data_IF_497043233204
#
_entry.id   IF_497043233204
#
_cell.length_a   1.000
_cell.length_b   1.000
_cell.length_c   1.000
_cell.angle_alpha   90.00
_cell.angle_beta   90.00
_cell.angle_gamma   90.00
#
_symmetry.space_group_name_H-M   'P 1'
#
loop_
_entity.id
_entity.type
_entity.pdbx_description
1 polymer ?
#
# COMPACT_ATOMS: atom_id res chain seq x y z
N UNK A 1 10.54 -5.63 -23.90
CA UNK A 1 10.56 -4.90 -24.45
C UNK A 1 10.93 -3.79 -24.07
N UNK A 2 11.08 -2.92 -25.02
CA UNK A 2 11.03 -1.13 -24.64
C UNK A 2 10.12 -0.78 -23.06
N UNK A 3 11.31 -0.35 -22.69
CA UNK A 3 10.30 0.35 -21.73
C UNK A 3 9.53 1.41 -22.21
N UNK A 4 8.42 1.28 -21.95
CA UNK A 4 7.27 2.15 -22.49
C UNK A 4 6.84 3.54 -21.54
N UNK A 5 7.52 4.48 -22.29
CA UNK A 5 7.15 6.11 -21.05
C UNK A 5 6.33 6.49 -21.35
N UNK A 6 5.59 7.52 -20.77
CA UNK A 6 4.96 8.86 -20.87
C UNK A 6 5.45 9.64 -21.90
N UNK A 7 4.34 10.19 -22.90
CA UNK A 7 4.87 11.10 -24.13
C UNK A 7 5.18 12.12 -23.32
N UNK A 8 5.76 13.15 -23.81
CA UNK A 8 6.33 14.47 -23.56
C UNK A 8 5.19 15.42 -22.65
N UNK A 9 3.91 15.39 -24.04
CA UNK A 9 2.68 15.40 -23.71
C UNK A 9 1.53 15.37 -22.36
N UNK A 10 2.01 14.19 -21.94
CA UNK A 10 1.14 13.35 -20.88
C UNK A 10 1.89 13.65 -19.78
N UNK A 11 3.13 13.95 -19.75
CA UNK A 11 4.28 14.33 -18.20
C UNK A 11 3.57 16.00 -18.20
N UNK A 12 3.25 16.99 -19.38
CA UNK A 12 3.33 17.64 -18.77
C UNK A 12 1.63 17.93 -18.26
N UNK A 13 0.94 17.12 -18.74
CA UNK A 13 -0.35 17.37 -17.87
C UNK A 13 -0.46 17.10 -17.11
N UNK A 14 0.16 15.66 -16.61
CA UNK A 14 0.41 15.24 -15.20
C UNK A 14 0.82 15.36 -14.22
N UNK A 15 1.99 16.61 -14.30
CA UNK A 15 2.39 17.72 -13.96
C UNK A 15 1.75 18.78 -13.29
N UNK A 16 0.32 19.04 -13.73
CA UNK A 16 -0.40 19.78 -13.14
C UNK A 16 -2.04 19.05 -11.89
N UNK A 17 -1.49 17.67 -11.55
CA UNK A 17 -2.40 16.99 -10.06
C UNK A 17 -2.22 18.03 -9.34
N UNK A 18 -3.44 17.50 -8.51
CA UNK A 18 -3.00 18.95 -7.38
C UNK A 18 -3.73 17.47 -6.06
N UNK A 19 -3.00 17.78 -5.06
CA UNK A 19 -3.25 16.85 -3.93
C UNK A 19 -4.49 17.70 -3.00
N UNK A 20 -4.03 19.02 -2.99
CA UNK A 20 -5.20 19.84 -2.36
C UNK A 20 -6.67 20.20 -2.84
N UNK A 21 -6.77 19.65 -4.20
CA UNK A 21 -8.26 19.75 -5.12
C UNK A 21 -8.83 18.62 -4.06
N UNK A 22 -8.22 17.62 -4.00
CA UNK A 22 -8.58 16.15 -3.76
C UNK A 22 -9.59 16.45 -2.39
N UNK A 23 -8.36 17.39 -1.45
CA UNK A 23 -8.76 17.15 0.04
C UNK A 23 -9.61 18.68 0.17
N UNK A 24 -9.96 19.36 -0.71
CA UNK A 24 -10.79 20.51 -1.06
C UNK A 24 -12.34 19.44 -1.14
N UNK A 25 -12.13 18.49 -2.23
CA UNK A 25 -13.09 17.81 -2.66
C UNK A 25 -13.92 16.70 -1.64
N UNK A 26 -12.82 16.37 -0.56
CA UNK A 26 -13.19 14.93 0.71
C UNK A 26 -14.22 15.97 1.44
N UNK A 27 -13.71 17.00 1.89
CA UNK A 27 -13.79 18.09 2.66
C UNK A 27 -15.71 18.54 2.56
N UNK A 28 -15.81 18.75 0.82
CA UNK A 28 -17.12 19.24 0.86
C UNK A 28 -18.33 18.20 0.89
N UNK A 29 -17.77 16.92 1.37
CA UNK A 29 -18.61 15.62 1.62
C UNK A 29 -19.17 15.46 2.95
N UNK A 30 -18.74 16.28 4.07
CA UNK A 30 -18.75 16.24 5.38
C UNK A 30 -19.94 16.15 5.42
N UNK A 31 -21.31 16.44 4.66
CA UNK A 31 -22.66 16.81 4.74
C UNK A 31 -23.07 15.53 4.41
N UNK A 32 -22.85 15.02 3.40
CA UNK A 32 -23.19 13.76 2.94
C UNK A 32 -22.87 12.64 3.86
N UNK A 33 -21.61 12.74 4.67
CA UNK A 33 -21.43 11.93 5.64
C UNK A 33 -22.59 11.92 6.84
N UNK A 34 -22.94 12.76 6.98
CA UNK A 34 -23.63 12.83 8.25
C UNK A 34 -25.26 12.85 7.72
N UNK A 35 -25.41 12.29 6.69
CA UNK A 35 -26.85 12.10 5.94
C UNK A 35 -26.61 10.62 5.68
N UNK A 36 -25.45 9.88 5.83
CA UNK A 36 -24.93 8.60 6.13
C UNK A 36 -24.72 8.08 4.57
N UNK A 37 -24.41 8.46 4.28
CA UNK A 37 -23.63 8.59 2.28
C UNK A 37 -22.35 9.14 1.95
N UNK A 38 -21.75 8.42 1.33
CA UNK A 38 -20.20 8.30 1.12
C UNK A 38 -20.33 9.62 -0.25
N UNK A 39 -21.22 9.49 -0.76
CA UNK A 39 -21.54 10.71 -1.98
C UNK A 39 -22.95 11.36 -1.90
N UNK A 40 -23.43 12.18 -2.64
CA UNK A 40 -24.53 12.50 -2.46
C UNK A 40 -25.27 11.47 -3.64
N UNK A 41 -26.31 11.04 -3.89
CA UNK A 41 -27.58 10.17 -4.57
C UNK A 41 -27.73 11.08 -6.21
N UNK A 42 -27.61 12.35 -5.73
CA UNK A 42 -27.81 12.72 -7.00
C UNK A 42 -26.24 13.43 -8.03
N UNK A 43 -25.19 12.61 -7.21
CA UNK A 43 -23.90 12.53 -8.10
C UNK A 43 -24.02 11.71 -9.13
N UNK A 44 -24.00 12.33 -10.75
CA UNK A 44 -24.26 11.22 -11.61
C UNK A 44 -23.01 10.14 -11.31
N UNK A 45 -21.80 10.36 -10.82
CA UNK A 45 -20.92 8.99 -10.75
C UNK A 45 -21.19 7.74 -9.63
N UNK A 46 -22.35 8.01 -9.08
CA UNK A 46 -22.46 7.36 -8.18
C UNK A 46 -23.33 6.15 -8.34
N UNK A 47 -23.97 5.73 -9.49
CA UNK A 47 -24.74 4.86 -10.21
C UNK A 47 -23.78 4.31 -11.37
N UNK A 48 -23.63 5.17 -12.47
CA UNK A 48 -23.79 5.08 -13.97
C UNK A 48 -21.97 5.18 -14.45
N UNK A 49 -21.19 5.51 -13.40
CA UNK A 49 -19.81 5.79 -13.54
C UNK A 49 -19.34 5.83 -14.62
N UNK A 50 -19.11 4.73 -15.51
CA UNK A 50 -18.41 4.55 -16.47
C UNK A 50 -19.29 5.56 -17.89
N UNK A 51 -20.58 5.21 -18.19
CA UNK A 51 -21.27 6.23 -18.96
C UNK A 51 -20.50 7.90 -18.63
N UNK A 52 -21.25 8.50 -17.08
CA UNK A 52 -20.87 9.55 -16.68
C UNK A 52 -19.54 10.26 -16.86
N UNK A 53 -18.52 9.66 -16.60
CA UNK A 53 -16.89 9.61 -17.05
C UNK A 53 -16.72 9.70 -18.58
N UNK A 54 -17.47 8.80 -19.35
CA UNK A 54 -17.72 8.87 -21.00
C UNK A 54 -18.26 10.04 -21.69
N UNK A 55 -19.17 10.70 -21.06
CA UNK A 55 -19.89 11.80 -21.01
C UNK A 55 -18.85 13.10 -20.88
N UNK A 56 -18.95 12.96 -19.76
CA UNK A 56 -17.86 13.97 -19.34
C UNK A 56 -16.53 14.21 -19.96
N UNK A 57 -16.05 13.00 -20.41
CA UNK A 57 -14.29 12.78 -21.00
C UNK A 57 -14.96 13.36 -22.41
N UNK A 58 -15.90 12.88 -22.70
CA UNK A 58 -16.09 13.55 -24.66
C UNK A 58 -16.01 15.18 -24.57
N UNK A 59 -16.89 15.31 -23.52
CA UNK A 59 -16.77 17.20 -23.20
C UNK A 59 -15.37 18.31 -22.85
N UNK A 60 -14.22 17.38 -22.50
CA UNK A 60 -13.44 18.08 -22.37
C UNK A 60 -12.55 18.45 -23.77
N UNK A 61 -12.77 19.16 -24.47
CA UNK A 61 -11.78 19.67 -25.57
C UNK A 61 -10.52 19.90 -25.80
N UNK A 62 -10.33 21.28 -26.27
CA UNK A 62 -8.49 21.95 -25.91
C UNK A 62 -8.67 22.47 -24.94
N UNK A 63 -9.70 22.69 -24.16
CA UNK A 63 -9.86 23.51 -22.78
C UNK A 63 -10.39 22.62 -21.52
N UNK A 64 -9.85 22.52 -20.53
CA UNK A 64 -10.10 22.24 -19.29
C UNK A 64 -11.51 22.56 -18.34
N UNK A 65 -11.93 21.84 -18.20
CA UNK A 65 -13.20 22.01 -17.57
C UNK A 65 -13.13 21.41 -16.24
N UNK A 66 -14.00 22.53 -15.46
CA UNK A 66 -14.47 21.77 -13.70
C UNK A 66 -15.43 21.25 -13.80
N UNK A 67 -15.31 19.68 -13.19
CA UNK A 67 -16.36 18.96 -12.63
C UNK A 67 -16.28 18.60 -10.89
N UNK A 68 -17.51 19.18 -10.08
CA UNK A 68 -17.09 19.17 -8.60
C UNK A 68 -17.58 17.81 -8.39
N UNK A 69 -18.46 17.52 -9.24
CA UNK A 69 -19.29 15.69 -8.67
C UNK A 69 -18.15 14.54 -9.02
N UNK A 70 -17.09 14.71 -10.20
CA UNK A 70 -16.61 13.70 -10.03
C UNK A 70 -14.78 14.32 -9.90
N UNK A 71 -14.72 15.16 -9.09
CA UNK A 71 -13.90 15.20 -7.75
C UNK A 71 -13.68 14.61 -6.85
N UNK A 72 -15.19 14.85 -6.07
CA UNK A 72 -15.65 14.26 -5.13
C UNK A 72 -15.62 12.83 -5.22
N UNK A 73 -16.67 12.31 -6.78
CA UNK A 73 -16.22 10.77 -6.69
C UNK A 73 -15.02 10.01 -6.59
N UNK A 74 -13.72 10.90 -6.89
CA UNK A 74 -12.35 10.79 -7.04
C UNK A 74 -11.75 10.55 -5.36
N UNK A 75 -12.46 11.78 -4.83
CA UNK A 75 -11.41 11.77 -3.72
C UNK A 75 -12.34 10.39 -2.79
N UNK A 76 -13.85 9.89 -3.07
CA UNK A 76 -14.06 8.80 -2.10
C UNK A 76 -13.18 7.65 -3.15
N UNK A 77 -13.16 7.37 -3.88
CA UNK A 77 -12.62 6.82 -4.69
C UNK A 77 -11.02 6.25 -3.56
N UNK A 78 -10.45 7.07 -3.39
CA UNK A 78 -9.42 6.88 -2.51
C UNK A 78 -9.55 5.41 -1.40
N UNK A 79 -10.56 6.02 -0.71
CA UNK A 79 -11.12 5.55 0.42
C UNK A 79 -11.04 4.05 -0.04
N UNK A 80 -11.90 4.21 -1.03
CA UNK A 80 -12.44 2.68 -1.65
C UNK A 80 -11.50 1.74 -2.25
N UNK A 81 -10.64 2.71 -2.85
CA UNK A 81 -9.99 1.68 -3.51
C UNK A 81 -8.47 1.05 -2.35
N UNK A 82 -8.56 1.77 -1.47
CA UNK A 82 -7.43 1.17 -0.81
C UNK A 82 -7.60 0.15 -0.09
N UNK A 83 -9.75 -0.59 0.77
CA UNK A 83 -9.88 -1.14 1.08
C UNK A 83 -9.82 -2.10 0.22
N UNK A 84 -10.60 -1.74 -1.11
CA UNK A 84 -10.26 -2.75 -2.76
C UNK A 84 -9.09 -3.49 -2.30
N UNK A 85 -8.00 -2.61 -2.09
CA UNK A 85 -6.77 -3.70 -2.03
C UNK A 85 -6.67 -4.50 -0.99
N UNK A 86 -6.48 -3.93 -0.22
CA UNK A 86 -6.80 -4.80 1.37
C UNK A 86 -7.44 -6.17 1.31
N UNK A 87 -8.73 -6.04 0.62
CA UNK A 87 -9.85 -7.08 0.18
C UNK A 87 -9.27 -8.26 -0.13
N UNK A 88 -8.42 -7.42 -1.70
CA UNK A 88 -7.91 -8.43 -2.36
C UNK A 88 -6.68 -9.18 -1.89
N UNK A 89 -6.17 -8.31 -1.16
CA UNK A 89 -4.46 -9.59 -0.54
C UNK A 89 -5.24 -10.38 0.54
N UNK A 90 -6.45 -9.94 1.17
CA UNK A 90 -6.97 -10.91 1.82
C UNK A 90 -7.55 -12.53 1.74
N UNK A 91 -7.94 -11.55 0.44
CA UNK A 91 -8.08 -13.14 -0.77
C UNK A 91 -7.36 -13.72 -1.28
N UNK A 92 -6.23 -12.87 -1.39
CA UNK A 92 -4.95 -13.49 -1.97
C UNK A 92 -4.19 -14.84 -0.58
N UNK A 93 -4.37 -14.10 -0.02
CA UNK A 93 -3.80 -14.51 1.54
C UNK A 93 -4.89 -16.05 1.94
N UNK A 94 -5.81 -16.16 1.58
CA UNK A 94 -6.53 -16.76 1.82
C UNK A 94 -6.61 -18.24 0.95
N UNK A 95 -6.32 -17.77 -0.56
CA UNK A 95 -5.46 -18.68 -1.50
C UNK A 95 -4.55 -19.77 -1.06
N UNK A 96 -3.63 -18.52 -1.04
CA UNK A 96 -2.36 -19.21 -0.45
C UNK A 96 -1.96 -20.34 0.87
N UNK A 97 -3.36 -19.84 1.52
CA UNK A 97 -3.93 -20.67 2.97
C UNK A 97 -4.00 -22.15 2.22
N UNK A 98 -5.01 -22.22 1.09
CA UNK A 98 -5.58 -23.38 0.26
C UNK A 98 -4.53 -23.81 -0.32
N UNK A 99 -3.07 -23.33 -0.40
CA UNK A 99 -2.49 -23.61 -1.75
C UNK A 99 -2.79 -23.55 -3.13
N UNK A 100 -3.60 -22.42 -3.49
CA UNK A 100 -4.19 -21.83 -4.47
C UNK A 100 -3.12 -20.80 -4.77
N UNK A 101 -1.80 -21.25 -5.78
CA UNK A 101 -1.24 -20.15 -5.70
C UNK A 101 -1.63 -19.59 -6.92
N UNK A 102 -2.15 -19.90 -8.18
CA UNK A 102 -2.49 -19.34 -8.92
C UNK A 102 -3.46 -18.14 -8.80
N UNK A 103 -4.10 -18.13 -8.21
CA UNK A 103 -5.52 -17.32 -7.38
C UNK A 103 -4.72 -16.52 -6.49
N UNK A 104 -3.45 -16.73 -5.77
CA UNK A 104 -3.02 -15.76 -4.92
C UNK A 104 -2.29 -14.91 -5.97
N UNK A 105 -1.57 -15.45 -6.85
CA UNK A 105 -0.81 -14.43 -7.67
C UNK A 105 -1.57 -13.66 -8.34
N UNK A 106 -2.87 -13.92 -8.55
CA UNK A 106 -4.08 -13.20 -9.86
C UNK A 106 -4.71 -12.19 -8.63
N UNK A 107 -5.07 -12.31 -7.39
CA UNK A 107 -5.48 -11.20 -6.30
C UNK A 107 -4.46 -10.52 -6.02
N UNK A 108 -3.30 -10.81 -5.62
CA UNK A 108 -2.19 -10.20 -5.06
C UNK A 108 -2.13 -8.96 -6.39
N UNK A 109 -1.96 -9.54 -7.43
CA UNK A 109 -1.67 -8.27 -8.44
C UNK A 109 -3.19 -7.34 -8.34
N UNK A 110 -4.16 -7.78 -8.14
CA UNK A 110 -5.17 -7.06 -8.62
C UNK A 110 -5.48 -5.65 -7.12
N UNK A 111 -4.70 -5.94 -5.89
CA UNK A 111 -4.21 -5.33 -4.94
C UNK A 111 -3.37 -4.53 -5.34
N UNK A 112 -1.93 -4.38 -5.97
CA UNK A 112 -0.99 -4.00 -6.04
C UNK A 112 -2.24 -3.13 -6.79
N UNK A 113 -2.78 -3.28 -8.02
CA UNK A 113 -3.35 -2.25 -8.76
C UNK A 113 -4.54 -1.38 -7.89
N UNK A 114 -4.94 -1.87 -7.18
CA UNK A 114 -6.00 -1.12 -6.64
C UNK A 114 -4.90 0.07 -5.26
N UNK A 115 -3.94 -0.72 -4.97
CA UNK A 115 -2.88 0.51 -3.89
C UNK A 115 -2.60 1.73 -4.77
N UNK A 116 -2.03 1.11 -6.12
CA UNK A 116 -1.76 2.08 -6.98
C UNK A 116 -2.86 3.47 -7.77
N UNK A 117 -4.44 2.59 -7.88
CA UNK A 117 -5.52 4.00 -8.11
C UNK A 117 -5.73 4.81 -6.97
N UNK A 118 -5.67 4.10 -5.99
CA UNK A 118 -6.12 4.90 -4.39
C UNK A 118 -4.84 6.05 -4.43
N UNK A 119 -3.43 5.77 -4.67
CA UNK A 119 -2.12 6.49 -4.38
C UNK A 119 -2.62 7.40 -5.43
N UNK A 120 -2.34 7.36 -6.35
CA UNK A 120 -2.85 8.39 -8.08
C UNK A 120 -4.00 9.28 -7.78
N UNK A 121 -5.15 8.59 -7.41
CA UNK A 121 -6.64 9.18 -7.01
C UNK A 121 -6.28 10.33 -5.73
N UNK A 122 -5.50 9.76 -4.84
CA UNK A 122 -5.02 11.05 -3.97
C UNK A 122 -4.46 12.32 -4.15
N UNK A 123 -3.61 12.03 -5.37
CA UNK A 123 -3.38 13.38 -6.00
C UNK A 123 -3.53 14.10 -6.95
N UNK A 124 -4.59 13.19 -7.20
CA UNK A 124 -5.99 13.98 -8.26
C UNK A 124 -5.24 13.58 -9.90
N UNK A 125 -5.19 11.94 -9.98
CA UNK A 125 -4.90 11.38 -10.99
C UNK A 125 -5.94 10.55 -11.32
N UNK A 126 -6.84 10.77 -11.76
CA UNK A 126 -7.94 9.73 -11.96
C UNK A 126 -7.58 8.97 -13.09
N UNK A 127 -8.12 7.21 -13.09
CA UNK A 127 -7.83 6.39 -14.35
C UNK A 127 -8.91 5.47 -14.53
N UNK A 128 -9.61 5.74 -15.37
CA UNK A 128 -10.88 5.11 -16.33
C UNK A 128 -11.31 4.56 -17.46
N UNK A 129 -10.21 3.00 -17.39
CA UNK A 129 -10.59 2.67 -19.00
C UNK A 129 -10.40 3.37 -20.13
N UNK A 130 -9.47 3.91 -20.57
CA UNK A 130 -8.79 5.02 -21.39
C UNK A 130 -9.65 6.18 -21.41
N UNK A 131 -10.11 6.42 -20.23
CA UNK A 131 -10.56 8.28 -20.19
C UNK A 131 -9.99 8.57 -18.90
N UNK A 132 -8.84 8.78 -19.20
CA UNK A 132 -8.02 9.10 -18.01
C UNK A 132 -7.94 10.38 -17.72
N UNK A 133 -7.86 11.21 -16.23
CA UNK A 133 -8.33 12.39 -16.33
C UNK A 133 -6.81 13.03 -15.21
N UNK A 134 -6.36 14.46 -15.37
CA UNK A 134 -5.88 14.95 -14.28
C UNK A 134 -6.73 15.98 -13.59
N UNK A 135 -6.83 16.67 -12.31
CA UNK A 135 -7.38 17.48 -11.81
C UNK A 135 -6.44 18.71 -11.10
N UNK A 136 -6.25 19.40 -11.88
CA UNK A 136 -5.43 20.59 -11.51
C UNK A 136 -5.98 21.60 -10.15
N UNK A 137 -5.03 22.05 -9.68
CA UNK A 137 -4.78 22.94 -8.29
C UNK A 137 -6.52 23.98 -8.80
N UNK A 138 -6.74 24.62 -9.39
CA UNK A 138 -7.69 25.30 -9.60
C UNK A 138 -9.23 24.43 -10.10
N UNK A 139 -9.51 22.93 -9.35
CA UNK A 139 -10.68 22.27 -9.62
C UNK A 139 -10.69 22.03 -11.56
N UNK A 140 -10.08 22.54 -12.25
CA UNK A 140 -10.20 21.77 -13.63
C UNK A 140 -9.50 20.68 -13.69
N UNK A 141 -9.76 19.84 -15.01
CA UNK A 141 -9.77 18.79 -15.47
C UNK A 141 -9.42 18.53 -16.67
N UNK A 142 -8.08 17.93 -16.87
CA UNK A 142 -7.84 17.77 -18.09
C UNK A 142 -7.21 16.53 -18.52
N UNK A 143 -7.39 16.16 -20.23
CA UNK A 143 -7.64 14.41 -20.53
C UNK A 143 -5.54 14.14 -19.95
N UNK A 144 -5.47 13.21 -20.02
CA UNK A 144 -4.73 12.39 -20.03
C UNK A 144 -4.72 11.25 -20.92
N UNK A 145 -3.39 10.93 -21.82
CA UNK A 145 -3.88 9.93 -22.84
C UNK A 145 -4.34 8.99 -22.72
N UNK A 146 -5.23 8.64 -24.33
CA UNK A 146 -6.24 7.48 -23.50
C UNK A 146 -5.12 6.02 -23.70
N UNK A 147 -4.89 5.48 -22.42
CA UNK A 147 -4.48 4.34 -22.86
C UNK A 147 -4.82 3.08 -21.71
N UNK A 148 -4.90 1.52 -21.64
CA UNK A 148 -5.43 1.03 -20.90
C UNK A 148 -5.23 0.75 -19.40
N UNK A 149 -5.49 0.88 -18.25
CA UNK A 149 -5.95 0.85 -17.17
C UNK A 149 -4.63 0.31 -16.56
N UNK A 150 -3.96 -0.86 -16.61
CA UNK A 150 -2.87 -1.21 -15.96
C UNK A 150 -1.69 -0.56 -17.10
N UNK A 151 -1.76 -0.47 -17.52
CA UNK A 151 -0.14 0.24 -18.23
C UNK A 151 -0.33 1.71 -18.09
N UNK A 152 -1.39 2.62 -17.82
CA UNK A 152 -1.37 3.80 -17.73
C UNK A 152 -1.17 3.93 -16.26
N UNK A 153 -1.45 3.22 -15.32
CA UNK A 153 -1.21 3.39 -13.46
C UNK A 153 -0.17 3.14 -13.18
N UNK A 154 0.67 2.33 -13.59
CA UNK A 154 2.29 2.36 -13.25
C UNK A 154 2.93 2.89 -14.30
N UNK A 155 2.85 3.81 -15.40
CA UNK A 155 3.50 4.86 -15.88
C UNK A 155 2.89 6.56 -15.31
N UNK A 156 1.83 6.29 -15.12
CA UNK A 156 1.36 7.51 -14.03
C UNK A 156 2.49 7.39 -12.39
N UNK A 157 2.54 6.44 -11.98
CA UNK A 157 2.88 6.17 -10.79
C UNK A 157 3.89 6.32 -10.92
N UNK A 158 4.86 5.91 -11.85
CA UNK A 158 6.43 5.99 -12.10
C UNK A 158 6.99 7.77 -12.01
N UNK A 159 5.51 8.41 -13.17
CA UNK A 159 6.00 9.52 -13.03
C UNK A 159 5.79 10.41 -12.02
N UNK A 160 4.40 10.33 -11.20
CA UNK A 160 4.52 11.05 -10.22
C UNK A 160 5.15 10.37 -9.15
N UNK A 161 5.57 9.71 -8.57
CA UNK A 161 6.95 9.23 -7.95
C UNK A 161 8.23 9.95 -7.94
N UNK A 162 8.44 10.16 -9.33
CA UNK A 162 9.49 11.80 -9.70
C UNK A 162 9.02 12.99 -9.26
N UNK A 163 8.16 13.28 -8.44
CA UNK A 163 7.38 14.61 -8.45
C UNK A 163 8.27 14.78 -7.38
N UNK A 164 8.43 16.44 -6.79
CA UNK A 164 8.65 16.90 -5.23
C UNK A 164 7.29 16.35 -4.47
N UNK A 165 6.00 16.60 -5.09
CA UNK A 165 5.00 15.74 -4.08
C UNK A 165 5.36 14.64 -3.29
N UNK A 166 5.79 13.55 -4.77
CA UNK A 166 6.18 12.19 -3.89
C UNK A 166 7.31 11.87 -2.80
N UNK A 167 8.55 13.10 -3.13
CA UNK A 167 9.44 12.96 -2.30
C UNK A 167 8.85 14.16 -0.79
N UNK A 168 8.12 14.64 -0.84
CA UNK A 168 7.40 15.18 0.24
C UNK A 168 6.62 14.11 1.27
N UNK A 169 5.76 13.43 0.22
CA UNK A 169 4.80 12.71 1.04
C UNK A 169 5.49 11.25 1.65
N UNK A 170 6.52 10.69 0.91
CA UNK A 170 7.23 9.57 1.05
C UNK A 170 8.34 10.34 2.53
N UNK A 171 8.36 11.57 2.55
CA UNK A 171 9.48 12.26 3.68
C UNK A 171 8.48 12.19 5.29
N UNK A 172 7.27 12.59 5.00
CA UNK A 172 6.28 12.57 6.14
C UNK A 172 5.19 11.61 6.53
N UNK A 173 5.24 10.70 5.43
CA UNK A 173 4.28 9.83 5.94
C UNK A 173 4.52 8.51 6.46
N UNK A 174 5.89 8.45 6.11
CA UNK A 174 7.23 7.07 6.42
C UNK A 174 7.45 7.42 7.55
N UNK A 175 7.34 6.95 9.12
CA UNK A 175 7.93 6.92 10.35
C UNK A 175 8.19 5.72 11.06
N UNK A 176 9.55 5.44 10.34
CA UNK A 176 10.61 4.47 11.14
C UNK A 176 10.87 5.49 13.02
N UNK A 177 9.97 4.62 14.27
CA UNK A 177 10.65 4.75 15.08
C UNK A 177 10.08 6.09 15.42
N UNK A 178 8.61 6.29 14.71
CA UNK A 178 8.02 7.77 15.18
C UNK A 178 8.35 9.14 14.85
N UNK A 179 9.63 8.74 13.66
CA UNK A 179 10.43 9.94 13.13
C UNK A 179 10.14 10.14 11.72
N UNK A 180 10.17 11.32 11.08
CA UNK A 180 9.56 11.23 9.75
C UNK A 180 11.05 10.59 8.69
N UNK A 181 10.69 10.09 7.70
CA UNK A 181 11.67 9.62 7.23
C UNK A 181 12.89 10.88 6.30
N UNK A 182 12.23 12.32 6.24
CA UNK A 182 13.13 13.41 5.92
C UNK A 182 14.20 13.67 6.91
N UNK A 183 13.51 13.44 8.18
CA UNK A 183 14.46 13.94 9.28
C UNK A 183 16.04 12.55 9.18
N UNK A 184 15.52 11.70 8.98
CA UNK A 184 16.52 10.41 8.70
C UNK A 184 17.29 10.83 7.90
N UNK A 185 16.94 11.27 6.59
CA UNK A 185 17.69 11.61 5.72
C UNK A 185 18.51 12.40 5.56
N UNK A 186 18.03 13.77 6.21
CA UNK A 186 18.70 14.58 6.86
C UNK A 186 20.14 14.69 7.63
N UNK A 187 19.61 14.03 8.52
CA UNK A 187 20.94 13.33 9.45
C UNK A 187 21.68 12.61 8.99
N UNK A 188 21.51 11.82 8.00
CA UNK A 188 22.19 10.84 7.82
C UNK A 188 23.19 11.48 6.76
N UNK A 189 22.73 12.16 5.39
CA UNK A 189 23.61 12.42 4.60
C UNK A 189 23.95 14.37 4.74
N UNK A 190 23.91 14.81 5.86
CA UNK A 190 24.12 16.17 6.44
C UNK A 190 23.42 17.48 5.12
N UNK A 191 22.06 17.17 4.40
CA UNK A 191 21.61 17.77 3.29
C UNK A 191 20.24 18.44 3.93
N UNK A 192 20.42 19.44 3.71
CA UNK A 192 18.89 20.46 4.08
C UNK A 192 17.95 19.95 3.22
N UNK A 193 17.81 19.52 2.07
CA UNK A 193 16.78 18.67 1.26
C UNK A 193 17.20 17.57 1.42
N UNK A 194 15.83 16.78 0.67
CA UNK A 194 15.64 15.42 0.48
C UNK A 194 16.47 15.09 -0.94
N UNK A 195 17.69 14.77 -0.88
CA UNK A 195 18.18 14.32 -2.14
C UNK A 195 17.60 13.10 -2.77
N UNK A 196 16.74 12.36 -2.32
CA UNK A 196 16.45 10.93 -2.90
C UNK A 196 15.22 11.92 -3.87
N UNK A 197 14.31 11.08 -4.48
CA UNK A 197 13.00 11.10 -5.22
C UNK A 197 11.99 9.90 -4.60
N UNK A 198 11.03 10.02 -4.56
CA UNK A 198 10.14 8.77 -3.92
C UNK A 198 10.01 7.89 -4.96
N UNK A 199 10.48 7.68 -6.65
CA UNK A 199 10.93 7.49 -7.56
C UNK A 199 12.36 6.39 -6.49
N UNK A 200 13.64 6.75 -6.25
CA UNK A 200 14.40 6.22 -6.10
C UNK A 200 14.26 5.24 -4.81
N UNK A 201 13.51 5.90 -3.52
CA UNK A 201 12.93 5.17 -2.20
C UNK A 201 12.21 4.00 -2.40
N UNK A 202 11.28 4.21 -3.44
CA UNK A 202 10.58 3.13 -4.08
C UNK A 202 11.25 2.26 -4.69
N UNK A 203 12.22 2.08 -5.53
CA UNK A 203 13.42 1.38 -5.90
C UNK A 203 14.45 0.74 -4.62
N UNK A 204 14.48 1.88 -3.85
CA UNK A 204 15.74 0.94 -2.13
C UNK A 204 14.76 0.11 -1.78
N UNK A 205 13.94 0.13 -1.67
CA UNK A 205 12.65 -0.84 -1.21
C UNK A 205 12.64 -2.02 -1.86
N UNK A 206 12.89 -2.19 -2.91
CA UNK A 206 12.41 -3.20 -3.80
C UNK A 206 11.56 -3.76 -4.77
N UNK A 207 10.74 -2.13 -5.17
CA UNK A 207 9.17 -1.59 -5.43
C UNK A 207 9.79 -1.34 -7.33
N UNK A 208 10.80 -1.95 -7.81
CA UNK A 208 11.08 -1.56 -9.24
C UNK A 208 9.57 -1.67 -10.10
N UNK A 209 8.88 -0.34 -10.62
CA UNK A 209 7.58 0.18 -10.75
C UNK A 209 7.57 -0.81 -12.24
N UNK A 210 8.58 -1.02 -12.92
CA UNK A 210 8.88 -1.79 -13.96
C UNK A 210 8.04 -3.44 -13.93
N UNK A 211 8.52 -4.08 -12.50
CA UNK A 211 8.26 -5.15 -12.07
C UNK A 211 7.10 -5.72 -12.25
N UNK A 212 5.84 -4.90 -12.10
CA UNK A 212 4.42 -4.95 -12.19
C UNK A 212 3.74 -5.18 -13.19
N UNK A 213 4.71 -4.45 -14.57
CA UNK A 213 4.16 -5.38 -15.94
C UNK A 213 4.44 -6.69 -16.07
N UNK A 214 5.46 -7.40 -15.76
CA UNK A 214 5.80 -8.77 -15.60
C UNK A 214 5.14 -9.19 -14.50
N UNK A 215 4.42 -8.85 -13.53
CA UNK A 215 3.44 -9.55 -12.50
C UNK A 215 2.12 -9.54 -13.57
N UNK A 216 1.68 -8.47 -14.48
CA UNK A 216 0.48 -8.40 -14.88
C UNK A 216 0.20 -9.54 -16.49
N UNK A 217 1.98 -9.97 -16.63
CA UNK A 217 2.28 -10.95 -17.47
C UNK A 217 2.00 -12.28 -16.98
N UNK A 218 2.58 -12.37 -15.67
CA UNK A 218 2.37 -13.77 -14.45
C UNK A 218 1.06 -14.01 -14.45
N UNK A 219 0.11 -12.86 -13.94
CA UNK A 219 -1.50 -13.35 -14.05
C UNK A 219 -1.99 -13.40 -15.55
N UNK A 220 -1.47 -12.55 -15.99
CA UNK A 220 -2.50 -13.14 -17.51
C UNK A 220 -2.05 -14.73 -18.12
N UNK A 221 -0.79 -15.36 -17.42
CA UNK A 221 -0.72 -16.82 -17.98
C UNK A 221 -1.17 -17.32 -16.70
N UNK A 222 -1.31 -17.43 -15.25
CA UNK A 222 -2.02 -18.19 -14.07
C UNK A 222 -3.51 -18.04 -14.70
N UNK A 223 -3.87 -16.88 -15.46
CA UNK A 223 -5.21 -16.82 -15.36
C UNK A 223 -6.01 -16.93 -16.81
N UNK A 224 -5.54 -17.08 -17.92
CA UNK A 224 -5.64 -17.59 -19.21
C UNK A 224 -4.77 -19.02 -19.26
N UNK A 225 -3.88 -19.46 -19.24
CA UNK A 225 -3.66 -20.79 -19.20
C UNK A 225 -3.61 -22.00 -18.76
N UNK A 226 -3.47 -23.24 -18.89
CA UNK A 226 -3.85 -24.35 -18.12
C UNK A 226 -2.44 -24.53 -17.66
N UNK A 227 -2.61 -24.67 -15.94
CA UNK A 227 -2.03 -25.01 -15.44
C UNK A 227 -1.77 -26.56 -15.23
N UNK A 228 -0.54 -27.36 -15.77
CA UNK A 228 -0.58 -29.21 -16.42
C UNK A 228 0.18 -29.74 -14.87
N UNK A 229 1.25 -28.42 -14.25
CA UNK A 229 2.27 -28.89 -13.42
C UNK A 229 1.48 -29.33 -12.02
N UNK A 230 1.23 -30.96 -11.71
CA UNK A 230 0.37 -31.54 -10.62
C UNK A 230 1.47 -31.57 -9.13
N UNK A 231 2.84 -30.70 -9.29
CA UNK A 231 3.71 -30.92 -8.09
C UNK A 231 3.99 -29.53 -8.23
N UNK A 232 3.33 -28.46 -7.43
CA UNK A 232 4.07 -26.95 -6.96
C UNK A 232 4.38 -27.20 -5.87
N UNK A 233 5.34 -26.30 -5.56
CA UNK A 233 6.05 -25.93 -3.81
C UNK A 233 5.07 -25.38 -3.11
N UNK A 234 4.48 -25.77 -1.91
CA UNK A 234 3.73 -24.59 -1.34
C UNK A 234 4.47 -24.45 -0.08
N UNK A 235 3.72 -23.38 0.65
CA UNK A 235 4.50 -22.87 1.90
C UNK A 235 4.18 -24.61 2.80
N UNK A 236 5.34 -24.83 3.65
CA UNK A 236 4.82 -25.58 4.80
C UNK A 236 3.85 -25.22 5.84
N UNK A 237 3.19 -25.63 6.86
CA UNK A 237 2.56 -24.86 7.90
C UNK A 237 3.37 -23.85 8.59
N UNK A 238 4.87 -24.58 9.24
CA UNK A 238 5.57 -22.87 9.70
C UNK A 238 5.92 -22.12 8.89
N UNK A 239 6.23 -22.53 7.56
CA UNK A 239 6.63 -21.34 6.62
C UNK A 239 5.42 -20.14 6.11
N UNK A 240 4.10 -21.11 6.40
CA UNK A 240 2.82 -19.87 6.19
C UNK A 240 2.76 -19.37 7.94
N UNK A 241 3.00 -19.83 8.93
CA UNK A 241 2.07 -18.92 10.25
C UNK A 241 3.54 -17.80 10.25
N UNK A 242 5.29 -18.23 9.98
CA UNK A 242 6.29 -17.24 10.17
C UNK A 242 5.89 -16.30 9.26
N UNK A 243 5.46 -16.48 8.31
CA UNK A 243 5.12 -15.06 7.15
C UNK A 243 3.55 -14.43 7.57
N UNK A 244 3.05 -14.75 7.97
CA UNK A 244 1.70 -14.42 9.23
C UNK A 244 1.60 -13.44 9.82
N UNK A 245 2.72 -14.04 10.76
CA UNK A 245 3.45 -13.56 12.07
C UNK A 245 4.18 -12.28 11.86
N UNK A 246 4.95 -12.50 10.67
CA UNK A 246 5.31 -10.88 10.10
C UNK A 246 4.62 -10.22 9.28
N UNK A 247 3.92 -10.54 8.92
CA UNK A 247 3.05 -9.55 8.47
C UNK A 247 2.47 -8.46 9.57
N UNK A 248 1.61 -9.34 10.47
CA UNK A 248 1.18 -8.56 11.52
C UNK A 248 1.49 -7.99 12.44
N UNK A 249 2.57 -7.94 12.72
CA UNK A 249 4.00 -7.39 13.27
C UNK A 249 4.22 -6.10 13.32
N UNK A 250 4.53 -6.09 11.21
CA UNK A 250 4.77 -5.16 10.82
C UNK A 250 4.24 -4.32 10.29
N UNK A 251 3.14 -4.55 10.81
CA UNK A 251 1.32 -3.59 10.92
C UNK A 251 0.96 -2.90 12.06
N UNK A 252 1.28 -3.67 13.19
CA UNK A 252 1.30 -2.90 14.59
C UNK A 252 0.78 -1.96 14.92
N UNK A 253 -1.02 -1.55 15.06
CA UNK A 253 -1.28 -0.01 15.04
C UNK A 253 -0.99 0.32 16.46
N UNK A 254 -0.61 -0.13 17.67
CA UNK A 254 -0.52 0.16 19.00
C UNK A 254 0.42 1.45 19.31
N UNK A 255 1.60 2.04 18.56
CA UNK A 255 1.99 3.31 18.09
C UNK A 255 2.19 4.24 17.74
N UNK A 256 2.00 3.54 16.19
CA UNK A 256 1.95 4.11 14.98
C UNK A 256 2.00 3.26 13.62
N UNK A 257 0.40 2.97 13.29
CA UNK A 257 0.27 1.68 12.29
C UNK A 257 1.72 1.56 11.65
N UNK A 258 2.12 -0.25 11.42
CA UNK A 258 3.27 0.11 10.46
C UNK A 258 4.61 0.58 11.05
N UNK A 259 5.11 1.13 12.33
CA UNK A 259 6.30 1.56 12.59
C UNK A 259 7.51 0.66 12.10
N UNK A 260 6.83 -0.89 12.52
CA UNK A 260 7.75 -1.78 12.75
C UNK A 260 8.65 -2.07 10.98
N UNK A 261 7.54 -2.00 10.04
CA UNK A 261 7.91 -2.09 8.52
C UNK A 261 8.63 -0.54 7.67
N UNK A 262 8.46 0.43 8.77
CA UNK A 262 9.22 1.71 8.45
C UNK A 262 10.25 1.74 9.02
N UNK A 263 10.94 0.95 9.76
CA UNK A 263 12.19 1.04 11.00
C UNK A 263 13.32 -0.03 9.72
N UNK A 264 12.31 -1.15 9.36
CA UNK A 264 12.89 -2.40 8.27
C UNK A 264 13.18 -1.76 6.65
N UNK A 265 12.28 -0.89 6.19
CA UNK A 265 12.39 -0.07 5.14
C UNK A 265 13.93 1.11 5.76
N UNK A 266 13.69 1.89 6.62
CA UNK A 266 14.82 2.48 6.73
C UNK A 266 16.22 2.04 6.73
N UNK A 267 16.45 1.16 7.49
CA UNK A 267 17.67 0.11 8.08
C UNK A 267 18.10 -0.43 6.03
N UNK A 268 17.01 -0.64 4.99
CA UNK A 268 17.16 -0.65 3.96
C UNK A 268 17.61 0.48 3.15
N UNK A 269 16.81 1.10 3.05
CA UNK A 269 17.51 2.44 2.49
C UNK A 269 19.03 3.08 2.91
N UNK A 270 19.00 3.39 4.57
CA UNK A 270 20.19 3.45 4.52
C UNK A 270 21.66 2.55 4.70
N UNK A 271 21.55 1.00 4.38
CA UNK A 271 22.51 0.48 3.61
C UNK A 271 22.09 0.68 2.42
N UNK A 272 21.32 0.53 1.39
CA UNK A 272 21.43 1.17 -0.09
C UNK A 272 22.28 2.64 -0.13
N UNK A 273 22.06 3.79 0.38
CA UNK A 273 22.54 4.86 0.24
C UNK A 273 23.95 4.65 0.74
N UNK A 274 24.53 3.81 1.22
CA UNK A 274 25.62 3.91 2.23
C UNK A 274 26.31 2.92 1.09
N UNK A 275 26.14 1.84 0.23
CA UNK A 275 26.94 1.00 -0.90
C UNK A 275 26.96 1.32 -1.90
N UNK A 276 26.11 3.02 -2.20
CA UNK A 276 25.85 3.53 -3.64
C UNK A 276 27.19 4.53 -3.65
N UNK A 277 27.41 5.40 -2.48
CA UNK A 277 28.35 6.29 -2.53
C UNK A 277 29.77 5.57 -2.00
N UNK A 278 29.97 4.34 -2.82
CA UNK A 278 31.38 3.37 -2.00
C UNK A 278 32.21 3.57 -3.15
N UNK A 279 33.17 4.45 -3.63
CA UNK A 279 34.32 4.36 -4.22
C UNK A 279 35.35 4.12 -2.86
N UNK A 280 35.72 2.67 -2.80
CA UNK A 280 36.84 2.40 -2.13
C UNK A 280 37.34 2.69 -0.69
N UNK A 281 36.63 3.45 0.09
CA UNK A 281 37.31 4.11 1.61
C UNK A 281 36.11 3.82 2.73
N UNK A 282 34.88 2.52 2.62
CA UNK A 282 34.39 2.30 3.10
C UNK A 282 34.21 1.33 4.05
N UNK A 283 34.21 0.92 5.07
CA UNK A 283 34.10 -0.27 6.50
C UNK A 283 33.29 -0.41 7.53
N UNK A 284 32.74 -1.17 7.56
CA UNK A 284 31.60 -1.23 9.17
C UNK A 284 31.43 -0.06 9.85
N UNK A 285 33.00 -0.18 10.37
CA UNK A 285 33.34 1.29 10.91
C UNK A 285 32.74 2.74 11.01
N UNK A 286 33.02 2.69 9.51
CA UNK A 286 32.08 4.24 8.91
C UNK A 286 31.09 4.23 8.62
N UNK A 287 30.16 3.12 8.42
CA UNK A 287 28.60 2.99 8.63
C UNK A 287 28.43 3.15 9.99
N UNK A 288 28.52 2.19 10.94
CA UNK A 288 28.45 2.52 12.74
C UNK A 288 28.94 3.89 13.05
N UNK A 289 29.69 4.76 12.57
CA UNK A 289 29.94 6.28 13.07
C UNK A 289 28.71 6.81 12.50
N UNK A 290 28.07 7.16 11.39
CA UNK A 290 27.66 7.96 10.61
C UNK A 290 26.06 7.51 11.07
N UNK A 291 25.93 5.96 11.76
CA UNK A 291 24.68 5.83 12.23
C UNK A 291 25.02 6.18 13.76
N UNK A 292 25.91 6.58 14.16
CA UNK A 292 25.86 6.56 15.53
C UNK A 292 25.83 8.48 15.51
N UNK A 293 26.33 9.47 14.49
CA UNK A 293 26.03 10.71 14.81
C UNK A 293 24.74 10.83 14.38
N UNK A 294 23.53 10.03 13.31
CA UNK A 294 22.35 9.91 13.13
C UNK A 294 21.29 10.06 13.96
N UNK A 295 21.65 9.31 14.69
CA UNK A 295 21.05 8.61 15.93
C UNK A 295 21.60 9.87 17.32
N UNK A 296 22.28 10.21 17.45
CA UNK A 296 22.74 11.09 18.44
C UNK A 296 21.83 12.75 17.75
N UNK A 297 22.34 12.88 16.87
CA UNK A 297 21.15 14.35 16.14
C UNK A 297 19.52 14.20 16.46
N UNK A 298 19.07 12.98 16.26
CA UNK A 298 17.76 12.57 16.52
C UNK A 298 17.32 12.40 17.55
N UNK A 299 18.34 12.61 18.55
CA UNK A 299 18.38 12.28 19.97
C UNK A 299 17.02 10.48 20.04
N UNK A 300 17.40 9.75 19.31
CA UNK A 300 17.37 8.43 19.16
C UNK A 300 17.59 7.53 20.59
N UNK A 301 16.56 6.11 21.09
CA UNK A 301 16.97 5.67 22.19
C UNK A 301 18.28 4.53 21.83
N UNK A 302 18.84 4.28 22.47
CA UNK A 302 20.18 3.12 22.27
C UNK A 302 19.70 1.88 21.74
N UNK A 303 18.49 1.61 22.01
CA UNK A 303 18.17 0.14 20.99
C UNK A 303 18.06 0.30 19.57
N UNK A 304 17.59 1.58 19.43
CA UNK A 304 17.27 2.03 17.47
C UNK A 304 18.47 1.98 16.81
N UNK A 305 19.81 2.57 17.28
CA UNK A 305 21.30 2.70 17.06
C UNK A 305 21.75 1.08 17.04
N UNK A 306 21.29 0.19 17.91
CA UNK A 306 21.59 -0.98 18.04
C UNK A 306 21.12 -2.14 16.75
N UNK A 307 19.77 -1.56 17.03
CA UNK A 307 19.21 -2.31 15.68
C UNK A 307 19.52 -2.08 14.05
N UNK A 308 19.78 -0.38 14.09
CA UNK A 308 20.87 0.23 12.46
C UNK A 308 22.02 -0.21 12.19
N UNK A 309 22.47 -0.61 13.17
CA UNK A 309 24.03 -1.48 13.44
C UNK A 309 24.13 -3.04 13.41
N UNK A 310 23.32 -3.46 13.56
CA UNK A 310 23.25 -4.74 13.89
C UNK A 310 22.89 -5.58 12.30
N UNK A 311 24.04 -6.65 12.15
CA UNK A 311 23.74 -7.76 11.02
C UNK A 311 22.68 -8.98 11.88
N UNK A 312 21.98 -8.77 12.42
CA UNK A 312 21.24 -10.20 12.35
C UNK A 312 20.27 -10.74 12.19
N UNK A 313 20.46 -11.50 11.33
CA UNK A 313 19.67 -12.44 10.46
C UNK A 313 17.87 -12.49 10.81
N UNK A 314 17.54 -12.01 12.22
CA UNK A 314 16.34 -11.95 12.82
C UNK A 314 15.73 -10.56 12.64
N UNK A 315 16.26 -9.71 11.99
CA UNK A 315 16.09 -8.26 11.38
C UNK A 315 15.70 -8.11 9.59
N UNK A 316 16.00 -9.77 9.14
CA UNK A 316 15.86 -9.56 7.85
C UNK A 316 13.84 -10.39 7.75
N UNK A 317 13.69 -8.52 6.89
CA UNK A 317 12.37 -9.43 6.41
C UNK A 317 12.17 -10.07 5.27
N UNK A 318 11.18 -11.08 4.96
CA UNK A 318 10.92 -12.10 4.51
C UNK A 318 10.49 -11.45 2.79
N UNK A 319 9.24 -10.42 3.70
CA UNK A 319 8.42 -9.52 2.72
C UNK A 319 9.42 -8.50 1.84
N UNK A 320 10.51 -7.79 2.74
CA UNK A 320 10.95 -6.84 1.62
C UNK A 320 12.03 -7.85 0.97
N UNK A 321 12.57 -9.08 1.44
CA UNK A 321 13.19 -10.11 0.43
C UNK A 321 12.37 -10.25 -0.54
N UNK A 322 11.26 -11.19 -0.27
CA UNK A 322 9.73 -11.37 -1.70
C UNK A 322 9.89 -10.57 -2.73
N UNK A 323 9.39 -9.07 -2.00
CA UNK A 323 9.35 -8.01 -2.54
C UNK A 323 10.67 -7.58 -3.86
N UNK A 324 11.90 -7.78 -3.66
CA UNK A 324 12.81 -7.75 -4.38
C UNK A 324 12.77 -8.68 -5.11
N UNK A 325 12.80 -9.67 -5.42
CA UNK A 325 12.85 -10.85 -6.31
C UNK A 325 11.84 -10.64 -7.77
N UNK A 326 12.14 -10.85 -8.48
CA UNK A 326 11.80 -11.14 -9.80
C UNK A 326 11.54 -12.29 -10.50
N UNK A 327 10.85 -13.72 -9.50
CA UNK A 327 10.94 -14.80 -10.52
C UNK A 327 9.43 -14.82 -11.56
N UNK A 328 9.66 -16.00 -12.41
CA UNK A 328 9.22 -16.34 -13.63
C UNK A 328 7.50 -16.61 -13.26
N UNK A 329 6.55 -16.20 -14.00
CA UNK A 329 5.15 -17.02 -13.48
C UNK A 329 4.98 -18.44 -13.50
N UNK A 330 6.13 -19.53 -13.72
CA UNK A 330 6.71 -20.37 -13.70
C UNK A 330 6.96 -20.70 -12.37
N UNK A 331 7.49 -20.25 -11.82
CA UNK A 331 8.41 -20.43 -10.04
C UNK A 331 7.21 -20.37 -9.43
N UNK A 332 7.38 -21.50 -8.68
CA UNK A 332 6.19 -22.06 -6.93
C UNK A 332 6.34 -21.19 -6.52
N UNK A 333 7.15 -20.09 -6.08
CA UNK A 333 6.89 -18.70 -4.80
C UNK A 333 7.08 -17.57 -5.38
N UNK A 334 7.02 -16.79 -6.56
CA UNK A 334 6.40 -16.09 -7.57
C UNK A 334 4.91 -15.35 -7.08
N UNK A 335 4.22 -16.22 -6.51
CA UNK A 335 3.32 -15.25 -5.62
C UNK A 335 3.54 -14.52 -4.38
N UNK A 336 4.29 -14.87 -3.67
CA UNK A 336 4.77 -14.27 -2.64
C UNK A 336 5.84 -12.73 -2.78
N UNK A 337 6.16 -13.14 -4.39
CA UNK A 337 6.74 -11.83 -4.57
C UNK A 337 5.86 -10.85 -4.93
N UNK A 338 4.49 -11.28 -5.66
CA UNK A 338 3.70 -10.14 -5.94
C UNK A 338 2.86 -9.80 -4.83
N UNK A 339 2.65 -10.52 -3.78
CA UNK A 339 1.86 -10.35 -2.63
C UNK A 339 2.61 -9.47 -1.70
N UNK A 340 4.32 -9.43 -1.60
CA UNK A 340 4.93 -8.62 -0.76
C UNK A 340 4.74 -7.54 -1.20
N UNK A 341 4.99 -7.03 -2.53
CA UNK A 341 4.69 -5.84 -3.45
C UNK A 341 3.73 -5.51 -3.14
N UNK A 342 2.76 -5.99 -3.10
CA UNK A 342 1.33 -5.57 -3.21
C UNK A 342 1.01 -4.92 -1.14
N UNK A 343 1.75 -5.84 -0.43
CA UNK A 343 1.42 -5.10 0.45
C UNK A 343 2.41 -3.91 1.01
N UNK A 344 3.85 -3.95 0.33
CA UNK A 344 4.32 -2.73 0.30
C UNK A 344 3.60 -1.60 0.26
N UNK A 345 3.30 -1.74 -1.26
CA UNK A 345 1.79 -0.75 -1.90
C UNK A 345 0.51 -0.04 -1.13
N UNK A 346 -0.07 -0.70 -0.42
CA UNK A 346 -1.15 -1.00 0.44
C UNK A 346 -0.93 -0.69 1.41
N UNK A 347 0.71 -0.72 1.85
CA UNK A 347 0.96 0.73 3.29
C UNK A 347 1.26 1.79 3.10
N UNK A 348 1.29 1.93 1.51
CA UNK A 348 1.43 3.53 0.72
C UNK A 348 0.13 4.23 0.59
N UNK A 349 -0.64 3.34 0.07
CA UNK A 349 -2.31 3.49 -0.10
C UNK A 349 -3.31 4.23 0.94
N UNK A 350 -2.27 3.27 2.20
CA UNK A 350 -3.18 3.29 3.29
C UNK A 350 -2.16 4.96 3.84
N UNK A 351 -1.59 5.24 3.65
CA UNK A 351 -0.51 6.67 4.34
C UNK A 351 -1.17 7.79 3.56
N UNK A 352 -1.37 7.18 2.19
CA UNK A 352 -2.19 8.55 1.00
C UNK A 352 -3.61 8.76 1.64
N UNK A 353 -4.28 7.41 2.05
CA UNK A 353 -5.30 7.48 2.42
C UNK A 353 -5.70 8.18 3.51
N UNK A 354 -5.12 7.76 4.57
CA UNK A 354 -4.44 8.79 5.98
C UNK A 354 -4.45 10.45 6.10
N UNK A 355 -3.49 10.26 5.12
CA UNK A 355 -3.43 11.51 5.20
C UNK A 355 -4.40 12.32 4.29
N UNK A 356 -4.84 12.43 3.40
CA UNK A 356 -6.11 12.66 2.71
C UNK A 356 -7.05 13.27 3.61
N UNK A 357 -7.21 12.14 4.40
CA UNK A 357 -8.54 12.70 5.64
C UNK A 357 -7.84 13.44 6.53
N UNK A 358 -7.00 13.19 7.01
CA UNK A 358 -6.11 14.38 8.07
C UNK A 358 -6.50 16.02 7.83
N UNK A 359 -5.85 15.88 6.67
CA UNK A 359 -5.78 17.53 5.60
C UNK A 359 -7.30 18.04 5.51
N UNK A 360 -8.11 16.71 4.87
CA UNK A 360 -9.40 17.17 4.77
C UNK A 360 -10.42 17.44 6.17
N UNK A 361 -9.58 17.02 7.33
CA UNK A 361 -10.61 17.22 8.53
C UNK A 361 -11.30 15.87 8.72
N UNK A 362 -11.28 14.87 8.00
CA UNK A 362 -12.50 14.00 8.27
C UNK A 362 -11.97 12.82 8.97
N UNK A 363 -13.14 12.22 9.84
CA UNK A 363 -12.21 11.02 10.84
C UNK A 363 -12.91 9.58 10.04
N UNK A 364 -12.35 8.69 11.03
CA UNK A 364 -13.08 7.32 10.64
C UNK A 364 -14.28 7.09 11.55
N UNK A 365 -14.65 7.97 12.85
CA UNK A 365 -16.11 7.85 12.91
C UNK A 365 -17.10 8.42 12.49
N UNK A 366 -16.69 9.20 11.36
CA UNK A 366 -17.93 10.28 10.20
C UNK A 366 -17.86 9.22 9.45
N UNK A 367 -17.00 8.32 8.76
CA UNK A 367 -17.55 7.36 8.18
C UNK A 367 -17.96 5.98 8.83
N UNK A 368 -18.12 6.23 10.05
CA UNK A 368 -19.19 4.38 10.42
C UNK A 368 -20.23 4.17 9.83
N UNK A 369 -21.45 4.86 8.97
CA UNK A 369 -22.53 4.45 8.43
C UNK A 369 -21.28 3.46 6.92
N UNK A 370 -20.45 3.67 6.75
CA UNK A 370 -20.14 2.49 5.30
C UNK A 370 -18.97 1.48 6.14
N UNK A 371 -18.14 1.67 6.72
CA UNK A 371 -17.25 0.87 7.14
C UNK A 371 -18.08 -0.35 8.77
N UNK A 372 -18.91 0.31 9.55
CA UNK A 372 -19.67 -0.94 10.00
C UNK A 372 -20.56 -1.89 9.68
N UNK A 373 -21.36 -1.25 8.61
CA UNK A 373 -22.08 -2.71 7.97
C UNK A 373 -20.66 -3.70 7.00
N UNK A 374 -20.20 -2.43 6.30
CA UNK A 374 -19.22 -3.58 5.59
C UNK A 374 -18.38 -4.55 6.55
N UNK A 375 -18.07 -4.29 7.85
CA UNK A 375 -17.27 -5.11 8.30
C UNK A 375 -17.76 -6.17 9.28
N UNK A 376 -19.77 -6.01 9.39
CA UNK A 376 -20.52 -7.12 10.11
C UNK A 376 -20.40 -7.67 8.40
N UNK A 377 -21.19 -7.32 6.99
CA UNK A 377 -20.99 -8.15 6.19
C UNK A 377 -20.02 -8.99 5.38
N UNK A 378 -18.99 -8.55 5.54
CA UNK A 378 -17.48 -9.09 5.58
C UNK A 378 -17.00 -10.41 6.28
N UNK A 379 -17.83 -10.36 7.73
CA UNK A 379 -17.49 -11.26 8.90
C UNK A 379 -16.27 -10.83 9.31
N UNK A 380 -15.65 -9.31 9.70
CA UNK A 380 -15.00 -8.76 9.63
C UNK A 380 -15.15 -8.97 11.34
N UNK A 381 -16.07 -8.45 11.77
CA UNK A 381 -16.63 -8.37 13.15
C UNK A 381 -17.96 -9.43 13.07
N UNK A 382 -18.44 -9.68 14.18
CA UNK A 382 -20.17 -10.05 14.98
C UNK A 382 -21.19 -8.96 14.58
N UNK A 383 -22.43 -8.82 14.01
CA UNK A 383 -23.29 -7.89 13.74
C UNK A 383 -23.70 -7.20 15.85
N UNK A 384 -23.39 -6.11 15.63
CA UNK A 384 -23.32 -5.17 17.13
C UNK A 384 -22.52 -5.23 17.55
N UNK A 385 -21.11 -5.74 17.26
CA UNK A 385 -20.09 -6.15 18.31
C UNK A 385 -19.01 -4.93 18.15
N UNK A 386 -19.16 -3.88 17.03
CA UNK A 386 -18.51 -2.67 17.26
C UNK A 386 -19.55 -1.71 17.62
N UNK A 387 -19.07 -0.73 18.04
CA UNK A 387 -19.31 0.83 18.66
C UNK A 387 -19.88 1.28 17.71
N UNK A 388 -18.96 1.76 16.79
CA UNK A 388 -18.74 3.09 15.71
C UNK A 388 -17.47 4.09 16.04
N UNK A 389 -17.29 3.73 17.21
CA UNK A 389 -15.68 4.47 17.64
C UNK A 389 -14.65 3.95 17.39
N UNK A 390 -13.93 4.75 16.08
CA UNK A 390 -13.20 4.02 15.30
C UNK A 390 -11.85 3.32 16.38
N UNK A 391 -11.57 4.20 17.39
CA UNK A 391 -9.71 4.21 18.25
C UNK A 391 -10.57 2.83 19.01
N UNK A 392 -11.09 2.86 19.46
CA UNK A 392 -11.92 1.20 21.09
C UNK A 392 -12.10 0.26 20.02
N UNK A 393 -12.76 0.47 18.79
CA UNK A 393 -13.48 -0.63 17.91
C UNK A 393 -12.10 -1.47 17.53
N UNK A 394 -11.28 -0.35 16.79
CA UNK A 394 -9.98 -1.15 15.90
C UNK A 394 -8.93 -1.78 17.30
N UNK A 395 -9.13 -1.34 18.58
CA UNK A 395 -8.08 -1.81 19.80
C UNK A 395 -8.40 -3.19 20.09
N UNK A 396 -10.16 -3.40 19.84
CA UNK A 396 -10.07 -4.73 20.31
C UNK A 396 -10.49 -5.43 19.04
N UNK A 397 -10.32 -5.12 17.73
CA UNK A 397 -10.13 -6.07 17.17
C UNK A 397 -8.29 -6.34 16.52
N UNK A 398 -7.68 -5.93 17.52
CA UNK A 398 -6.07 -6.36 17.11
C UNK A 398 -5.97 -7.12 18.37
N UNK A 399 -6.62 -6.83 19.78
CA UNK A 399 -6.44 -8.22 20.83
C UNK A 399 -6.52 -9.46 20.28
N UNK A 400 -7.50 -9.56 19.09
CA UNK A 400 -7.99 -10.45 18.70
C UNK A 400 -6.41 -11.35 17.60
N UNK A 401 -6.11 -10.31 16.86
CA UNK A 401 -4.50 -10.87 16.52
C UNK A 401 -3.28 -11.23 17.27
N UNK A 402 -3.54 -10.28 18.21
CA UNK A 402 -2.33 -10.74 19.35
C UNK A 402 -2.85 -11.99 19.39
N UNK A 403 -3.93 -12.35 20.31
CA UNK A 403 -4.21 -13.71 21.00
C UNK A 403 -3.63 -14.95 19.75
N UNK A 404 -4.29 -14.57 18.48
CA UNK A 404 -3.92 -15.72 17.27
C UNK A 404 -2.46 -15.77 17.40
N UNK A 405 -1.47 -14.41 17.07
CA UNK A 405 -0.17 -14.32 16.79
C UNK A 405 0.15 -15.33 18.26
N UNK A 406 0.23 -15.23 19.16
CA UNK A 406 0.56 -16.04 20.57
C UNK A 406 0.17 -17.45 20.23
N UNK A 407 -0.88 -17.74 20.04
CA UNK A 407 -1.44 -19.13 19.47
C UNK A 407 -0.46 -19.88 18.25
N UNK A 408 -0.24 -18.71 17.51
CA UNK A 408 0.54 -20.09 15.99
C UNK A 408 2.45 -19.75 16.86
N UNK A 409 2.36 -19.96 17.94
CA UNK A 409 4.05 -20.29 18.74
C UNK A 409 3.81 -21.33 18.83
N UNK A 410 3.25 -22.01 19.19
CA UNK A 410 3.01 -23.39 19.80
C UNK A 410 2.60 -24.76 18.44
N UNK A 411 2.76 -24.25 17.08
CA UNK A 411 2.81 -24.85 15.99
C UNK A 411 3.87 -25.37 15.88
N UNK A 412 4.02 -26.82 15.76
CA UNK A 412 4.63 -27.85 16.34
C UNK A 412 5.32 -27.79 14.49
N UNK A 413 6.81 -27.19 14.69
CA UNK A 413 8.13 -26.86 13.18
C UNK A 413 7.62 -28.22 12.36
N UNK A 414 7.25 -29.24 12.83
CA UNK A 414 7.27 -30.59 12.14
C UNK A 414 6.42 -30.87 11.64
N UNK A 415 5.00 -30.32 11.91
CA UNK A 415 3.87 -30.79 11.08
C UNK A 415 4.39 -29.98 9.54
N UNK A 416 4.19 -31.09 8.68
CA UNK A 416 4.23 -30.83 7.15
C UNK A 416 2.79 -31.01 6.11
N UNK A 417 1.55 -31.41 7.10
CA UNK A 417 0.43 -31.51 7.03
C UNK A 417 -0.06 -30.65 6.72
N UNK A 418 -0.72 -30.00 5.43
CA UNK A 418 -1.39 -28.97 5.46
C UNK A 418 -2.86 -29.46 6.03
N UNK A 419 -3.80 -30.40 5.84
CA UNK A 419 -5.05 -30.63 6.43
C UNK A 419 -5.19 -30.81 8.09
N UNK A 420 -4.02 -31.38 8.35
CA UNK A 420 -3.69 -31.41 10.09
C UNK A 420 -3.57 -29.93 10.65
N UNK A 421 -2.52 -29.25 10.17
CA UNK A 421 -2.62 -27.77 10.34
C UNK A 421 -4.04 -26.69 10.58
N UNK A 422 -4.78 -26.96 9.26
CA UNK A 422 -5.93 -26.55 8.89
C UNK A 422 -7.31 -26.90 10.21
N UNK A 423 -7.10 -28.16 10.32
CA UNK A 423 -7.82 -28.27 11.18
C UNK A 423 -7.79 -28.25 12.82
N UNK A 424 -6.26 -28.37 12.96
CA UNK A 424 -5.81 -28.08 14.29
C UNK A 424 -6.22 -26.73 14.84
N UNK A 425 -5.85 -25.47 14.06
CA UNK A 425 -5.40 -24.23 13.86
C UNK A 425 -6.67 -23.36 13.44
N UNK A 426 -7.75 -23.95 12.92
CA UNK A 426 -8.84 -23.43 11.78
C UNK A 426 -9.16 -22.01 12.70
N UNK A 427 -9.51 -21.81 14.32
CA UNK A 427 -9.93 -20.59 15.03
C UNK A 427 -8.58 -19.84 14.84
N UNK A 428 -7.71 -19.77 14.76
CA UNK A 428 -6.04 -18.94 14.53
C UNK A 428 -6.01 -18.50 13.62
N UNK A 429 -6.13 -19.32 12.41
CA UNK A 429 -5.89 -18.73 11.43
C UNK A 429 -6.86 -17.54 10.39
N UNK A 430 -8.00 -18.29 10.63
CA UNK A 430 -9.03 -17.07 10.32
C UNK A 430 -9.13 -16.00 10.55
N UNK A 431 -8.58 -15.13 11.83
CA UNK A 431 -8.51 -13.59 11.94
C UNK A 431 -7.31 -13.22 11.62
N UNK A 432 -6.16 -13.90 11.54
CA UNK A 432 -4.75 -13.43 10.89
C UNK A 432 -5.08 -13.78 9.02
N UNK A 433 -6.08 -14.15 8.81
CA UNK A 433 -6.21 -14.45 7.17
C UNK A 433 -6.80 -13.28 6.90
N UNK A 434 -7.74 -11.83 7.55
CA UNK A 434 -8.03 -11.02 7.59
C UNK A 434 -7.17 -10.05 7.33
N UNK A 435 -6.69 -9.47 6.62
CA UNK A 435 -5.72 -8.02 5.84
C UNK A 435 -6.54 -7.82 6.06
N UNK A 436 -7.75 -7.52 5.48
CA UNK A 436 -9.24 -6.26 5.09
C UNK A 436 -8.93 -5.63 6.88
N UNK A 437 -9.14 -5.78 7.84
CA UNK A 437 -8.39 -5.38 9.24
C UNK A 437 -7.40 -4.35 8.58
N UNK A 438 -6.34 -4.49 8.09
CA UNK A 438 -5.38 -3.43 8.17
C UNK A 438 -5.60 -2.30 7.44
N UNK A 439 -6.94 -2.27 6.46
CA UNK A 439 -7.37 -1.17 6.21
C UNK A 439 -7.49 -0.09 7.11
N UNK A 440 -8.18 -0.30 7.98
CA UNK A 440 -9.23 0.45 9.13
C UNK A 440 -7.60 0.89 10.69
N UNK A 441 -6.53 -0.30 10.29
CA UNK A 441 -5.19 -0.39 11.54
C UNK A 441 -4.45 1.10 10.47
N UNK A 442 -4.33 0.76 9.39
CA UNK A 442 -3.40 2.02 8.48
C UNK A 442 -4.22 3.35 8.65
N UNK A 443 -5.78 3.54 8.72
CA UNK A 443 -6.09 4.61 8.53
C UNK A 443 -6.46 5.73 9.65
N UNK A 444 -5.70 4.66 10.94
CA UNK A 444 -6.29 5.67 12.05
C UNK A 444 -5.07 6.36 12.01
N UNK A 445 -5.96 8.35 12.13
CA UNK A 445 -5.51 9.10 12.56
C UNK A 445 -5.16 9.51 13.49
N UNK A 446 -3.93 9.51 14.19
CA UNK A 446 -3.07 10.50 15.15
C UNK A 446 -2.79 11.74 15.68
#
# INVERSE_FOLDING_TARGET
MEPQELSQSSRSVLEKQSEDAIVNALSSLKTAFHNRTLIDSENPFFINQEEAIKEFFSEITDSPKPNNDLTEHMSISVIIHNNDGWSYLTQAMQAIIRGDIGAASHLAYYAELRAALSILASQGIGIYNYRNIIVDSTGKIHKLNKSPTHKITWLALEEWAKSANASDFFGSEILPFNIPLRDWLHEYEGTPDLSHTGASLIKMWGLELSKYSLDRSSRNEVSYQVNLKPELKRLTPHALTSFMSEIWSSSNPESKPFSSLDSKLLKKILHTIYSEKSDAIFTQSSYDTTINRTCSNLETPAYVKSYLISNDSSDESSILDYAYKNRGADDDYQFLDVFSRAFLLLRLASASTSRLMRKADVTLDELAFWWLPMSYSSGIANEGSLTGEADYDFENLWHEINDAIEDLEDVDPENSCVKTFMSDYANTIEPLSRLDKLTFFGLKTM
#
